data_IF_922988419540
#
_entry.id   IF_922988419540
#
_cell.length_a   1.000
_cell.length_b   1.000
_cell.length_c   1.000
_cell.angle_alpha   90.00
_cell.angle_beta   90.00
_cell.angle_gamma   90.00
#
_symmetry.space_group_name_H-M   'P 1'
#
loop_
_entity.id
_entity.type
_entity.pdbx_description
1 polymer ?
#
# COMPACT_ATOMS: atom_id res chain seq x y z
N UNK A 1 18.04 -21.95 12.63
CA UNK A 1 16.53 -21.73 13.15
C UNK A 1 16.40 -20.96 14.33
N UNK A 2 15.62 -19.89 14.44
CA UNK A 2 15.39 -19.05 15.85
C UNK A 2 14.52 -19.65 16.58
N UNK A 3 14.77 -20.25 18.01
CA UNK A 3 13.98 -20.94 18.39
C UNK A 3 12.49 -19.99 19.50
N UNK A 4 12.95 -18.60 19.52
CA UNK A 4 12.36 -18.04 20.74
C UNK A 4 12.78 -16.52 19.96
N UNK A 5 11.44 -16.02 20.25
CA UNK A 5 11.88 -14.04 19.90
C UNK A 5 11.02 -13.21 20.65
N UNK A 6 11.11 -12.16 21.01
CA UNK A 6 9.79 -11.20 21.86
C UNK A 6 8.85 -10.80 20.94
N UNK A 7 9.11 -10.62 19.58
CA UNK A 7 7.70 -10.53 18.43
C UNK A 7 8.21 -11.08 17.62
N UNK A 8 7.43 -11.64 16.91
CA UNK A 8 7.65 -12.32 15.59
C UNK A 8 6.15 -11.50 14.38
N UNK A 9 7.36 -11.67 13.62
CA UNK A 9 6.16 -10.75 12.69
C UNK A 9 6.03 -11.48 11.35
N UNK A 10 5.01 -12.26 10.82
CA UNK A 10 4.25 -13.01 9.74
C UNK A 10 4.42 -11.91 8.54
N UNK A 11 5.16 -11.99 7.80
CA UNK A 11 4.98 -11.63 6.13
C UNK A 11 6.12 -10.83 6.39
N UNK A 12 7.50 -10.20 5.56
CA UNK A 12 8.42 -10.04 4.78
C UNK A 12 8.08 -8.63 4.01
N UNK A 13 6.94 -8.55 3.70
CA UNK A 13 6.40 -7.26 2.94
C UNK A 13 6.95 -5.74 3.21
N UNK A 14 6.60 -4.70 2.96
CA UNK A 14 7.00 -3.45 2.94
C UNK A 14 6.65 -3.31 4.48
N UNK A 15 5.11 -3.77 4.94
CA UNK A 15 4.53 -3.34 6.13
C UNK A 15 5.36 -4.23 6.90
N UNK A 16 5.54 -5.54 7.30
CA UNK A 16 6.02 -6.03 8.18
C UNK A 16 7.90 -5.51 8.60
N UNK A 17 8.43 -5.16 7.41
CA UNK A 17 9.62 -4.50 7.25
C UNK A 17 9.64 -3.25 8.11
N UNK A 18 8.25 -2.17 7.86
CA UNK A 18 8.26 -1.22 8.67
C UNK A 18 7.99 -1.20 10.25
N UNK A 19 7.35 -2.06 10.37
CA UNK A 19 7.15 -2.61 11.55
C UNK A 19 8.31 -2.78 12.38
N UNK A 20 8.91 -3.38 11.82
CA UNK A 20 10.07 -4.27 12.62
C UNK A 20 11.57 -2.96 12.64
N UNK A 21 11.41 -2.32 11.60
CA UNK A 21 12.13 -0.99 12.04
C UNK A 21 11.62 -0.38 12.87
N UNK A 22 10.24 0.40 13.03
CA UNK A 22 10.34 0.89 14.34
C UNK A 22 10.23 0.44 15.76
N UNK A 23 9.80 -0.97 15.67
CA UNK A 23 9.88 -1.72 16.80
C UNK A 23 11.36 -1.58 17.60
N UNK A 24 12.00 -1.94 16.63
CA UNK A 24 14.27 -1.85 16.70
C UNK A 24 14.35 -0.25 16.99
N UNK A 25 14.13 0.88 16.44
CA UNK A 25 13.80 1.74 16.62
C UNK A 25 13.79 1.99 18.21
N UNK A 26 12.71 1.60 18.69
CA UNK A 26 11.99 1.86 20.06
C UNK A 26 12.98 0.98 20.65
N UNK A 27 13.74 0.35 20.48
CA UNK A 27 14.61 -0.24 21.67
C UNK A 27 14.12 -1.93 21.30
N UNK A 28 13.20 -2.52 21.01
CA UNK A 28 13.02 -3.62 21.17
C UNK A 28 13.54 -4.46 20.10
N UNK A 29 14.61 -5.55 20.54
CA UNK A 29 16.44 -6.03 19.83
C UNK A 29 15.80 -7.37 19.34
N UNK A 30 14.75 -7.85 19.86
CA UNK A 30 14.37 -9.26 19.28
C UNK A 30 13.50 -9.77 18.55
N UNK A 31 13.46 -9.16 17.88
CA UNK A 31 12.18 -9.11 16.49
C UNK A 31 12.81 -10.17 15.56
N UNK A 32 11.66 -10.65 14.78
CA UNK A 32 12.22 -11.85 14.15
C UNK A 32 10.97 -11.57 12.72
N UNK A 33 11.36 -10.81 11.71
CA UNK A 33 10.61 -11.27 10.54
C UNK A 33 10.72 -12.57 9.61
N UNK A 34 9.60 -13.45 9.63
CA UNK A 34 9.23 -14.76 9.09
C UNK A 34 8.57 -14.19 7.97
N UNK A 35 9.74 -14.72 6.36
CA UNK A 35 9.05 -14.50 5.10
C UNK A 35 8.91 -16.11 4.63
N UNK A 36 7.90 -16.40 3.88
CA UNK A 36 7.51 -17.74 3.31
C UNK A 36 8.31 -17.80 2.26
N UNK A 37 8.53 -16.99 1.44
CA UNK A 37 9.64 -17.08 0.07
C UNK A 37 10.91 -17.27 1.03
N UNK A 38 12.07 -17.01 -0.55
CA UNK A 38 12.97 -17.49 -0.43
C UNK A 38 13.88 -15.98 -0.43
N UNK A 39 13.22 -15.05 -0.90
CA UNK A 39 13.39 -13.78 -0.35
C UNK A 39 12.02 -12.40 -0.44
N UNK A 40 12.02 -11.55 0.37
CA UNK A 40 11.09 -10.85 0.16
C UNK A 40 10.79 -9.86 -1.06
N UNK A 41 9.67 -9.37 -0.96
CA UNK A 41 9.26 -8.55 -1.98
C UNK A 41 8.43 -9.30 -3.53
N UNK A 42 8.40 -10.45 -3.17
CA UNK A 42 7.89 -11.30 -4.34
C UNK A 42 6.59 -11.39 -3.98
N UNK A 43 5.80 -10.72 -3.13
CA UNK A 43 3.87 -10.77 -2.71
C UNK A 43 3.80 -9.38 -3.42
N UNK A 44 2.60 -8.65 -2.83
CA UNK A 44 2.14 -7.53 -3.12
C UNK A 44 3.23 -5.82 -3.90
N UNK A 45 4.21 -6.35 -2.74
CA UNK A 45 5.40 -5.17 -2.19
C UNK A 45 5.95 -5.08 -4.14
N UNK A 46 6.41 -6.07 -4.18
CA UNK A 46 7.41 -6.01 -5.07
C UNK A 46 6.58 -5.99 -6.25
N UNK A 47 5.06 -5.89 -6.87
CA UNK A 47 3.90 -5.96 -7.60
C UNK A 47 3.43 -4.24 -7.80
N UNK A 48 4.17 -4.01 -6.76
CA UNK A 48 3.05 -2.56 -6.84
C UNK A 48 3.83 -1.68 -7.46
N UNK A 49 2.48 -0.28 -8.22
CA UNK A 49 2.82 0.37 -8.78
C UNK A 49 3.67 1.65 -7.99
N UNK A 50 3.98 1.86 -6.89
CA UNK A 50 4.67 2.17 -5.82
C UNK A 50 4.22 3.78 -5.54
N UNK A 51 2.80 3.66 -5.90
CA UNK A 51 2.24 5.52 -5.69
C UNK A 51 2.02 5.96 -4.03
N UNK A 52 2.48 7.08 -3.93
CA UNK A 52 2.22 7.88 -2.86
C UNK A 52 1.38 9.27 -2.58
N UNK A 53 0.28 9.18 -2.39
CA UNK A 53 -0.50 10.17 -2.13
C UNK A 53 -1.22 10.67 -0.59
N UNK A 54 -1.52 11.45 -0.80
CA UNK A 54 -3.02 12.34 0.55
C UNK A 54 -3.89 12.18 0.06
N UNK A 55 -3.82 12.57 -1.02
CA UNK A 55 -5.28 12.80 -1.64
C UNK A 55 -6.49 11.66 -1.99
N UNK A 56 -6.92 11.51 -0.47
CA UNK A 56 -8.03 10.67 0.14
C UNK A 56 -9.22 10.92 0.88
N UNK A 57 -10.10 10.17 0.92
CA UNK A 57 -11.68 10.87 1.09
C UNK A 57 -11.88 10.22 2.38
N UNK A 58 -11.19 10.17 3.54
CA UNK A 58 -11.28 9.77 4.83
C UNK A 58 -10.21 10.54 5.72
N UNK A 59 -10.49 10.91 7.14
CA UNK A 59 -9.02 12.11 7.44
C UNK A 59 -8.39 10.46 8.60
N UNK A 60 -8.53 9.79 8.43
CA UNK A 60 -7.50 8.67 9.09
C UNK A 60 -6.69 8.32 7.52
N UNK A 61 -6.73 7.96 6.46
CA UNK A 61 -5.72 8.03 5.54
C UNK A 61 -5.31 9.20 5.40
N UNK A 62 -6.10 10.27 4.91
CA UNK A 62 -4.89 11.52 4.90
C UNK A 62 -4.03 11.59 6.05
N UNK A 63 -4.04 11.79 7.18
CA UNK A 63 -3.51 11.54 8.83
C UNK A 63 -1.83 10.37 8.01
N UNK A 64 -2.23 9.21 7.59
CA UNK A 64 -1.47 8.54 7.66
C UNK A 64 -0.48 8.60 7.11
N UNK A 65 -1.01 9.43 5.94
CA UNK A 65 -0.36 9.91 4.42
C UNK A 65 0.25 11.03 4.83
N UNK A 66 0.02 12.24 5.35
CA UNK A 66 0.61 13.12 6.29
C UNK A 66 2.06 13.12 6.77
N UNK A 67 2.01 11.75 7.81
CA UNK A 67 3.00 11.02 8.34
C UNK A 67 4.00 10.35 7.45
N UNK A 68 3.67 9.44 6.64
CA UNK A 68 4.34 8.81 5.77
C UNK A 68 5.39 9.27 4.74
N UNK A 69 4.25 10.35 3.90
CA UNK A 69 5.22 11.42 2.47
C UNK A 69 6.50 12.24 2.93
N UNK A 70 6.10 12.66 3.99
CA UNK A 70 7.95 13.39 4.77
C UNK A 70 8.67 12.49 5.05
N UNK A 71 8.34 11.15 5.63
CA UNK A 71 9.21 10.05 5.94
C UNK A 71 10.16 9.36 4.58
N UNK A 72 9.03 9.31 3.49
CA UNK A 72 9.63 9.01 2.23
C UNK A 72 10.73 10.07 1.49
N UNK A 73 10.72 10.92 2.17
CA UNK A 73 11.11 12.11 1.56
C UNK A 73 12.60 12.31 2.13
N UNK A 74 12.47 11.79 3.59
CA UNK A 74 13.56 11.92 4.51
C UNK A 74 14.58 10.66 4.74
N UNK A 75 14.38 9.39 3.65
CA UNK A 75 14.28 8.26 4.24
C UNK A 75 15.59 7.99 4.45
N UNK A 76 16.57 8.41 3.18
CA UNK A 76 17.94 8.63 2.86
C UNK A 76 18.39 8.84 4.17
N UNK A 77 18.05 9.78 4.45
CA UNK A 77 18.72 10.81 5.90
C UNK A 77 18.83 9.85 7.10
N UNK A 78 17.02 9.55 7.10
CA UNK A 78 16.89 9.14 8.57
C UNK A 78 17.43 7.01 8.48
N UNK A 79 17.31 6.46 7.32
CA UNK A 79 17.63 5.28 7.59
C UNK A 79 19.01 5.08 6.86
N UNK A 80 20.27 5.92 5.77
CA UNK A 80 20.80 5.69 5.08
C UNK A 80 20.65 4.69 3.94
N UNK A 81 19.21 4.62 3.10
CA UNK A 81 19.00 3.97 2.28
C UNK A 81 17.97 4.88 1.29
N UNK A 82 17.65 4.74 0.19
CA UNK A 82 17.10 5.69 -0.76
C UNK A 82 15.70 4.79 -0.74
N UNK A 83 14.65 5.93 -0.83
CA UNK A 83 13.35 5.37 -1.19
C UNK A 83 12.75 5.58 -2.39
N UNK A 84 13.92 6.19 -3.51
CA UNK A 84 13.48 6.40 -4.88
C UNK A 84 11.70 7.25 -4.71
N UNK A 85 12.30 8.35 -3.25
CA UNK A 85 10.62 8.88 -3.61
C UNK A 85 11.01 10.27 -5.03
N UNK A 86 9.59 10.04 -5.40
CA UNK A 86 9.64 11.14 -6.58
C UNK A 86 8.82 12.01 -6.10
N UNK A 87 8.62 13.62 -5.81
CA UNK A 87 7.61 14.64 -5.59
C UNK A 87 6.77 14.96 -7.13
N UNK A 88 6.59 14.16 -7.90
CA UNK A 88 6.17 14.42 -9.28
C UNK A 88 4.24 14.72 -9.12
N UNK A 89 3.69 14.55 -8.16
CA UNK A 89 2.67 14.72 -7.91
C UNK A 89 1.42 13.59 -8.47
N UNK A 90 0.44 13.46 -7.87
CA UNK A 90 -0.94 12.87 -8.45
C UNK A 90 -1.57 13.97 -8.94
N UNK A 91 -2.00 13.64 -10.22
CA UNK A 91 -3.63 14.28 -10.56
C UNK A 91 -4.64 14.02 -10.90
N UNK A 92 -5.71 14.07 -10.36
CA UNK A 92 -7.07 13.24 -10.40
C UNK A 92 -7.94 14.13 -11.48
N UNK A 93 -8.20 13.38 -12.77
CA UNK A 93 -9.25 14.18 -13.65
C UNK A 93 -10.46 13.53 -13.63
N UNK A 94 -11.34 15.16 -13.84
CA UNK A 94 -12.78 14.72 -13.50
C UNK A 94 -13.31 15.55 -14.71
N UNK A 95 -14.40 14.56 -15.04
CA UNK A 95 -15.04 14.78 -16.86
C UNK A 95 -16.47 15.02 -16.35
N UNK A 96 -17.26 15.36 -15.20
CA UNK A 96 -18.76 15.64 -14.84
C UNK A 96 -18.76 16.01 -13.48
N UNK A 97 -19.99 16.63 -13.53
CA UNK A 97 -20.27 17.58 -11.73
C UNK A 97 -19.98 16.35 -10.97
N UNK A 98 -20.42 15.22 -10.93
CA UNK A 98 -20.52 14.30 -9.77
C UNK A 98 -18.82 13.76 -9.64
N UNK A 99 -17.44 13.89 -10.23
CA UNK A 99 -16.62 13.67 -10.11
C UNK A 99 -15.67 14.85 -9.68
N UNK A 100 -16.32 16.03 -10.08
CA UNK A 100 -15.61 17.69 -9.21
C UNK A 100 -16.36 17.88 -8.49
N UNK A 101 -17.55 17.58 -7.61
CA UNK A 101 -18.15 17.25 -6.82
C UNK A 101 -17.69 17.00 -5.28
N UNK A 102 -16.82 15.56 -5.80
CA UNK A 102 -16.40 14.76 -5.00
C UNK A 102 -14.85 14.78 -4.74
N UNK A 103 -14.13 16.03 -5.93
CA UNK A 103 -13.04 16.51 -5.69
C UNK A 103 -13.22 17.89 -5.05
N UNK A 104 -13.82 18.19 -5.17
CA UNK A 104 -14.38 19.63 -4.18
C UNK A 104 -14.30 19.41 -2.62
N UNK A 105 -15.06 18.55 -2.40
CA UNK A 105 -15.93 17.64 -1.01
C UNK A 105 -14.81 17.15 -0.46
N UNK A 106 -13.78 16.62 -0.59
CA UNK A 106 -12.29 15.87 -0.47
C UNK A 106 -11.44 17.09 -0.44
N UNK A 107 -11.29 17.58 -1.63
CA UNK A 107 -10.58 18.83 -0.81
C UNK A 107 -10.38 19.74 -0.29
N UNK A 108 -12.06 20.06 0.32
CA UNK A 108 -12.28 20.52 1.70
C UNK A 108 -11.70 19.62 2.69
N UNK A 109 -11.98 18.75 2.89
CA UNK A 109 -11.60 17.57 4.08
C UNK A 109 -10.06 17.32 4.22
N UNK A 110 -9.34 17.50 3.16
CA UNK A 110 -7.78 17.42 2.83
C UNK A 110 -7.36 18.41 3.45
N UNK A 111 -7.99 19.96 3.42
CA UNK A 111 -7.05 21.14 3.66
C UNK A 111 -7.43 21.21 4.79
N UNK A 112 -8.43 21.06 5.59
CA UNK A 112 -9.12 20.83 6.45
C UNK A 112 -8.08 19.83 8.08
N UNK A 113 -7.61 18.56 7.01
CA UNK A 113 -6.55 17.82 7.67
C UNK A 113 -5.41 18.31 7.72
N UNK A 114 -4.75 18.92 7.68
CA UNK A 114 -3.43 19.60 7.14
C UNK A 114 -2.92 19.59 5.58
N UNK A 115 -3.41 18.98 4.92
CA UNK A 115 -2.93 18.60 3.26
C UNK A 115 -2.99 20.40 2.84
N UNK A 116 -1.75 21.09 2.72
CA UNK A 116 -1.38 22.24 2.08
C UNK A 116 -1.24 22.62 0.69
N UNK A 117 -1.17 21.38 0.18
CA UNK A 117 -0.49 21.17 -1.30
C UNK A 117 -1.43 20.82 -2.09
N UNK A 118 -2.51 20.27 -1.88
CA UNK A 118 -3.52 19.84 -2.58
C UNK A 118 -4.17 20.92 -3.40
N UNK A 119 -4.53 21.47 -4.53
CA UNK A 119 -5.08 22.03 -4.99
C UNK A 119 -6.46 21.96 -6.17
N UNK A 120 -7.33 22.63 -6.39
CA UNK A 120 -7.95 22.81 -7.47
C UNK A 120 -7.86 22.99 -8.75
N UNK A 121 -7.76 22.42 -9.81
CA UNK A 121 -7.31 22.85 -11.63
C UNK A 121 -8.31 22.90 -12.17
N UNK A 122 -8.36 24.32 -12.81
CA UNK A 122 -9.50 24.11 -14.01
C UNK A 122 -8.37 23.30 -15.37
N UNK A 123 -9.27 23.15 -16.45
CA UNK A 123 -8.98 22.33 -17.54
C UNK A 123 -7.18 23.13 -17.94
N UNK A 124 -7.52 24.19 -17.93
CA UNK A 124 -6.51 24.87 -18.73
C UNK A 124 -5.09 24.34 -17.79
N UNK A 125 -4.87 24.54 -16.35
CA UNK A 125 -4.04 24.15 -15.45
C UNK A 125 -3.52 22.92 -15.96
N UNK A 126 -4.38 21.69 -16.19
CA UNK A 126 -4.41 20.41 -16.75
C UNK A 126 -3.72 20.39 -17.62
N UNK A 127 -4.06 20.89 -19.01
CA UNK A 127 -3.24 20.66 -19.99
C UNK A 127 -1.99 21.25 -19.99
N UNK A 128 -1.77 22.51 -19.15
CA UNK A 128 -0.06 22.91 -18.74
C UNK A 128 0.57 21.53 -18.24
N UNK A 129 -0.13 20.48 -17.45
CA UNK A 129 0.90 19.75 -16.45
C UNK A 129 0.99 18.69 -17.50
N UNK A 130 0.11 18.40 -17.97
CA UNK A 130 -0.30 16.94 -19.15
C UNK A 130 -0.74 17.26 -20.15
N UNK A 131 0.07 17.77 -21.22
CA UNK A 131 -0.51 18.39 -22.69
C UNK A 131 -0.85 17.64 -23.50
N UNK A 132 -0.32 16.49 -23.37
CA UNK A 132 -0.95 15.45 -24.09
C UNK A 132 -2.68 14.84 -23.92
N UNK A 133 -2.98 15.48 -22.57
CA UNK A 133 -4.28 14.85 -22.43
C UNK A 133 -5.47 14.86 -23.15
N UNK A 134 -6.24 14.41 -23.88
CA UNK A 134 -7.58 14.92 -24.16
C UNK A 134 -8.63 15.69 -23.26
N UNK A 135 -8.50 17.13 -23.81
CA UNK A 135 -9.49 17.95 -22.46
C UNK A 135 -10.59 18.28 -23.02
N UNK A 136 -10.96 18.03 -24.27
CA UNK A 136 -12.60 18.19 -24.56
C UNK A 136 -13.40 18.22 -23.61
N UNK A 137 -14.03 16.97 -22.64
CA UNK A 137 -14.70 16.52 -21.58
C UNK A 137 -14.35 16.87 -20.37
N UNK A 138 -12.70 16.98 -20.04
CA UNK A 138 -12.22 17.69 -18.68
C UNK A 138 -13.01 19.04 -18.19
N UNK A 139 -13.95 18.88 -17.11
CA UNK A 139 -14.13 19.73 -16.45
C UNK A 139 -13.53 21.06 -15.21
N UNK A 140 -12.35 20.25 -14.99
CA UNK A 140 -11.19 20.33 -13.71
C UNK A 140 -10.62 19.27 -13.44
N UNK A 141 -9.89 19.20 -12.16
CA UNK A 141 -9.33 18.17 -11.14
C UNK A 141 -9.19 18.65 -9.92
N UNK A 142 -8.09 17.99 -9.76
CA UNK A 142 -6.94 17.89 -8.46
C UNK A 142 -5.76 17.63 -8.78
N UNK A 143 -4.80 18.44 -7.74
CA UNK A 143 -3.26 17.69 -8.11
C UNK A 143 -2.41 18.67 -6.62
N UNK A 144 -1.90 17.15 -6.01
CA UNK A 144 -1.19 17.77 -5.14
C UNK A 144 0.36 17.53 -5.44
N UNK A 145 0.95 18.35 -5.12
CA UNK A 145 2.69 18.72 -5.45
C UNK A 145 3.31 17.19 -4.87
N UNK A 146 3.18 17.30 -3.50
CA UNK A 146 3.83 16.26 -2.38
C UNK A 146 3.49 14.83 -2.52
N UNK A 147 2.22 14.82 -3.56
CA UNK A 147 1.92 13.27 -3.65
C UNK A 147 3.14 12.90 -4.71
N UNK A 148 3.29 11.62 -5.06
CA UNK A 148 4.39 10.86 -5.99
C UNK A 148 4.48 9.40 -5.93
N UNK A 149 5.42 8.92 -6.43
CA UNK A 149 5.42 7.87 -5.87
C UNK A 149 7.00 7.29 -5.21
N UNK A 150 7.53 6.17 -5.16
CA UNK A 150 8.52 5.37 -4.48
C UNK A 150 8.71 4.29 -5.29
N UNK A 151 10.22 3.87 -5.07
CA UNK A 151 10.37 2.15 -5.03
C UNK A 151 10.39 1.33 -3.98
N UNK A 152 9.09 0.84 -4.30
CA UNK A 152 9.01 -0.15 -3.17
C UNK A 152 9.59 -1.12 -2.55
N UNK A 153 10.27 -1.67 -3.39
CA UNK A 153 11.07 -2.81 -3.21
C UNK A 153 12.61 -1.74 -2.13
N UNK A 154 13.31 -0.97 -2.95
CA UNK A 154 14.22 -0.06 -1.98
C UNK A 154 13.49 0.43 -0.73
N UNK A 155 12.33 0.71 -0.59
CA UNK A 155 11.58 0.95 0.95
C UNK A 155 11.56 -0.10 1.88
N UNK A 156 11.29 -1.24 1.21
CA UNK A 156 11.31 -2.61 1.86
C UNK A 156 12.57 -2.66 2.10
N UNK A 157 13.45 -2.94 1.49
CA UNK A 157 14.84 -3.27 1.44
C UNK A 157 15.40 -2.20 2.65
N UNK A 158 15.09 -1.00 2.72
CA UNK A 158 15.78 -0.10 3.40
C UNK A 158 15.62 -0.59 4.93
N UNK A 159 14.13 -0.44 5.24
CA UNK A 159 13.42 -0.95 6.29
C UNK A 159 14.08 -2.06 7.28
N UNK A 160 14.15 -3.41 6.17
CA UNK A 160 14.40 -4.37 6.59
C UNK A 160 16.13 -4.24 7.15
N UNK A 161 16.76 -3.68 6.31
CA UNK A 161 18.29 -3.57 6.65
C UNK A 161 18.64 -3.01 7.83
N UNK A 162 17.95 -1.24 8.10
CA UNK A 162 17.91 -1.16 9.10
C UNK A 162 17.41 -1.71 10.65
N UNK A 163 16.65 -2.52 10.50
CA UNK A 163 15.74 -3.44 11.33
C UNK A 163 16.61 -4.81 11.80
N UNK A 164 17.72 -5.06 11.20
CA UNK A 164 18.80 -5.81 11.38
C UNK A 164 20.05 -5.07 11.58
N UNK A 165 20.34 -4.21 11.21
CA UNK A 165 21.65 -3.62 12.21
C UNK A 165 21.14 -3.01 13.41
N UNK A 166 19.86 -2.74 13.79
CA UNK A 166 19.24 -2.69 14.85
C UNK A 166 19.17 -4.18 15.66
N UNK A 167 19.29 -4.83 15.24
CA UNK A 167 19.52 -6.43 16.06
C UNK A 167 17.93 -7.60 16.00
N UNK A 168 16.88 -7.18 14.58
CA UNK A 168 16.42 -8.20 14.40
C UNK A 168 16.44 -8.92 13.78
N UNK A 169 15.80 -10.24 13.17
CA UNK A 169 16.39 -11.50 12.48
C UNK A 169 15.26 -11.54 11.29
N UNK A 170 15.95 -11.47 10.01
CA UNK A 170 14.82 -11.68 8.67
C UNK A 170 15.36 -13.93 8.45
N UNK A 171 14.00 -14.61 8.87
CA UNK A 171 14.28 -15.81 8.17
C UNK A 171 13.15 -16.01 6.99
N UNK A 172 13.87 -16.48 6.06
CA UNK A 172 13.00 -16.56 4.59
C UNK A 172 13.22 -18.01 4.35
N UNK A 173 12.52 -18.61 3.52
CA UNK A 173 11.70 -19.97 3.64
C UNK A 173 10.73 -20.22 4.59
N UNK A 174 10.42 -19.60 5.44
CA UNK A 174 9.59 -19.81 6.60
C UNK A 174 8.16 -19.74 6.43
N UNK A 175 7.47 -20.55 5.70
CA UNK A 175 5.88 -20.47 5.93
C UNK A 175 5.52 -20.88 7.11
N UNK A 176 4.54 -20.58 7.82
CA UNK A 176 3.74 -20.29 9.07
C UNK A 176 2.45 -21.56 8.90
N UNK A 177 2.86 -22.09 9.97
CA UNK A 177 1.86 -23.44 9.41
C UNK A 177 0.63 -23.57 10.54
N UNK A 178 0.96 -23.10 11.67
CA UNK A 178 0.20 -22.93 13.13
C UNK A 178 0.61 -22.18 14.09
N UNK A 179 -0.01 -21.57 14.53
CA UNK A 179 -0.10 -20.79 16.19
C UNK A 179 -1.17 -21.69 16.99
N UNK A 180 0.54 -21.47 18.01
CA UNK A 180 -0.49 -22.08 19.42
C UNK A 180 -0.49 -21.12 20.39
N UNK A 181 -1.56 -21.79 21.28
CA UNK A 181 -2.11 -20.35 22.01
C UNK A 181 -2.27 -21.44 23.54
N UNK A 182 -2.13 -20.48 24.61
CA UNK A 182 -2.43 -21.29 26.12
C UNK A 182 -3.18 -20.09 26.71
N UNK A 183 -3.45 -20.18 27.84
CA UNK A 183 -4.56 -19.29 29.35
C UNK A 183 -4.28 -18.19 29.09
N UNK A 184 -2.67 -17.68 28.82
CA UNK A 184 -2.24 -16.60 28.14
C UNK A 184 -2.13 -15.59 26.94
N UNK A 185 -2.81 -16.25 25.74
CA UNK A 185 -3.02 -15.90 24.56
C UNK A 185 -1.98 -16.71 23.47
N UNK A 186 -0.93 -16.05 23.12
CA UNK A 186 -0.16 -16.39 21.66
C UNK A 186 1.01 -17.53 22.69
N UNK A 187 1.58 -18.44 22.40
CA UNK A 187 2.62 -19.20 23.11
C UNK A 187 3.42 -19.50 22.19
N UNK A 188 3.34 -19.72 21.02
CA UNK A 188 4.40 -20.02 19.45
C UNK A 188 3.50 -20.37 18.63
N UNK A 189 4.99 -20.03 17.36
CA UNK A 189 4.47 -19.95 15.94
C UNK A 189 5.20 -21.20 14.99
N UNK A 190 4.45 -22.34 14.67
CA UNK A 190 4.96 -23.18 13.89
C UNK A 190 5.10 -22.86 12.65
N UNK A 191 6.90 -22.59 12.04
CA UNK A 191 6.64 -22.57 10.49
C UNK A 191 7.38 -23.94 10.17
N UNK A 192 7.34 -24.10 9.07
CA UNK A 192 8.53 -25.73 8.03
C UNK A 192 9.91 -25.49 8.79
N UNK A 193 10.51 -24.63 8.97
CA UNK A 193 11.82 -24.31 9.90
C UNK A 193 12.19 -25.10 11.27
N UNK A 194 10.94 -25.09 11.91
CA UNK A 194 10.86 -25.26 13.35
C UNK A 194 10.13 -24.60 13.60
N UNK A 195 10.10 -24.45 15.36
CA UNK A 195 9.00 -23.99 16.54
C UNK A 195 9.44 -22.36 16.63
N UNK A 196 8.74 -21.34 16.47
CA UNK A 196 9.12 -20.19 17.42
C UNK A 196 8.44 -19.97 18.19
N UNK A 197 8.86 -19.94 20.05
CA UNK A 197 8.59 -19.45 21.16
C UNK A 197 8.42 -17.95 21.38
N UNK A 198 7.35 -17.49 21.37
CA UNK A 198 6.81 -15.84 21.13
C UNK A 198 5.54 -15.73 22.09
N UNK A 199 5.22 -14.39 22.48
CA UNK A 199 4.05 -14.05 23.21
C UNK A 199 3.65 -12.83 22.54
N UNK A 200 4.16 -12.39 21.23
CA UNK A 200 3.51 -11.14 20.22
C UNK A 200 3.80 -11.66 18.91
N UNK A 201 3.16 -11.69 18.23
CA UNK A 201 3.04 -11.88 16.82
C UNK A 201 2.33 -10.91 16.57
N UNK A 202 2.53 -10.31 15.08
CA UNK A 202 2.14 -9.20 13.91
C UNK A 202 2.02 -10.68 12.67
N UNK A 203 0.72 -10.29 12.20
CA UNK A 203 -0.17 -10.52 11.25
C UNK A 203 0.09 -9.75 10.27
N UNK A 204 1.04 -9.42 9.42
CA UNK A 204 1.76 -8.53 7.88
C UNK A 204 1.53 -9.55 6.90
N UNK A 205 0.74 -10.50 7.06
CA UNK A 205 0.98 -11.60 5.41
C UNK A 205 0.42 -11.07 4.49
N UNK A 206 -0.08 -9.66 4.17
CA UNK A 206 -0.62 -9.02 3.23
C UNK A 206 -2.23 -9.81 2.58
N UNK A 207 -2.21 -10.26 1.08
CA UNK A 207 -3.39 -10.60 0.86
C UNK A 207 -3.36 -12.35 1.36
N UNK A 208 -2.67 -13.00 2.17
CA UNK A 208 -2.65 -14.23 2.65
C UNK A 208 -2.89 -14.30 4.03
N UNK A 209 -3.84 -12.74 4.76
CA UNK A 209 -3.73 -11.98 6.11
C UNK A 209 -4.89 -12.92 6.62
N UNK A 210 -5.82 -13.43 6.15
CA UNK A 210 -6.55 -13.74 6.52
C UNK A 210 -6.87 -15.76 6.91
N UNK A 211 -5.80 -16.16 6.01
CA UNK A 211 -4.99 -17.49 6.48
C UNK A 211 -4.44 -17.68 7.56
N UNK A 212 -3.31 -16.42 7.49
CA UNK A 212 -2.21 -16.84 9.05
C UNK A 212 -3.43 -16.29 10.05
N UNK A 213 -4.69 -15.79 9.89
CA UNK A 213 -5.55 -15.23 11.16
C UNK A 213 -5.99 -16.57 11.56
N UNK A 214 -6.48 -17.67 10.42
CA UNK A 214 -6.95 -18.57 10.74
C UNK A 214 -6.43 -19.82 11.64
N UNK A 215 -5.30 -19.53 11.51
CA UNK A 215 -4.43 -20.56 12.13
C UNK A 215 -4.34 -20.03 13.74
N UNK A 216 -4.97 -18.89 13.76
CA UNK A 216 -5.44 -18.42 15.64
C UNK A 216 -6.28 -18.55 15.44
N UNK A 217 -7.05 -19.03 14.91
CA UNK A 217 -8.98 -18.97 15.15
C UNK A 217 -9.84 -17.84 14.65
N UNK A 218 -9.01 -16.56 14.25
CA UNK A 218 -9.71 -15.58 13.62
C UNK A 218 -10.16 -15.72 12.46
N UNK A 219 -11.56 -15.19 12.38
CA UNK A 219 -11.98 -15.02 10.60
C UNK A 219 -11.38 -13.41 10.39
N UNK A 220 -10.76 -13.60 9.33
CA UNK A 220 -10.46 -11.66 8.99
C UNK A 220 -11.14 -11.53 7.42
N UNK A 221 -11.56 -10.75 7.40
CA UNK A 221 -12.04 -10.26 6.39
C UNK A 221 -11.63 -9.15 5.24
N UNK A 222 -10.43 -10.16 5.21
CA UNK A 222 -8.90 -10.27 3.91
C UNK A 222 -9.61 -10.94 2.66
N UNK A 223 -9.74 -10.40 1.38
CA UNK A 223 -10.15 -10.94 0.10
C UNK A 223 -9.17 -10.56 -0.64
N UNK A 224 -8.22 -11.70 -1.18
CA UNK A 224 -7.09 -11.22 -2.69
C UNK A 224 -7.98 -10.73 -3.78
N UNK A 225 -7.20 -9.54 -4.28
CA UNK A 225 -8.19 -9.22 -5.42
C UNK A 225 -6.85 -8.65 -6.57
N UNK A 226 -6.96 -9.58 -7.94
CA UNK A 226 -5.88 -9.29 -8.78
C UNK A 226 -5.86 -7.75 -9.38
N UNK A 227 -4.26 -7.41 -9.37
CA UNK A 227 -4.19 -6.15 -10.09
C UNK A 227 -3.43 -6.66 -10.82
N UNK A 228 -3.59 -5.79 -12.19
CA UNK A 228 -2.22 -5.81 -13.11
C UNK A 228 -1.83 -4.99 -13.70
N UNK A 229 -0.49 -4.28 -13.83
CA UNK A 229 0.47 -3.40 -14.75
C UNK A 229 1.10 -3.66 -15.59
N UNK A 230 1.22 -2.85 -16.95
CA UNK A 230 1.53 -2.92 -18.16
C UNK A 230 1.96 -1.62 -18.19
N UNK A 231 3.73 -2.01 -17.97
CA UNK A 231 4.85 -1.19 -18.25
C UNK A 231 4.67 -1.09 -20.51
N UNK A 232 5.34 -0.31 -20.69
CA UNK A 232 5.45 0.37 -22.30
C UNK A 232 6.96 0.01 -22.79
N UNK A 233 7.33 -0.28 -23.59
CA UNK A 233 9.09 0.44 -24.44
C UNK A 233 8.74 1.59 -23.77
N UNK A 234 10.58 2.10 -24.41
CA UNK A 234 10.69 3.61 -24.30
C UNK A 234 9.68 4.47 -25.27
N UNK A 235 9.49 5.56 -24.26
CA UNK A 235 8.30 6.07 -24.61
C UNK A 235 8.55 7.76 -24.49
N UNK A 236 8.96 8.95 -25.40
CA UNK A 236 9.26 9.97 -25.34
C UNK A 236 8.50 10.90 -25.27
N UNK A 237 6.97 10.89 -25.35
CA UNK A 237 6.17 11.58 -25.99
C UNK A 237 5.49 12.46 -24.59
N UNK A 238 5.24 11.58 -23.55
CA UNK A 238 4.93 12.08 -22.30
C UNK A 238 6.29 12.22 -21.08
N UNK A 239 6.70 13.61 -20.69
CA UNK A 239 7.77 14.01 -19.69
C UNK A 239 7.69 12.98 -18.92
N UNK A 240 8.86 12.72 -18.51
CA UNK A 240 9.43 12.11 -17.23
C UNK A 240 9.08 12.39 -15.57
N UNK A 241 8.74 13.86 -16.09
CA UNK A 241 8.46 14.32 -14.76
C UNK A 241 7.15 15.03 -14.67
N UNK A 242 6.23 13.90 -15.47
CA UNK A 242 4.74 13.91 -15.24
C UNK A 242 4.36 13.68 -13.98
N UNK A 243 3.28 13.52 -13.35
CA UNK A 243 2.66 12.85 -12.17
C UNK A 243 1.98 11.93 -12.65
N UNK A 244 1.95 11.33 -11.54
CA UNK A 244 0.82 9.92 -11.38
C UNK A 244 -0.43 10.77 -12.74
N UNK A 245 -1.15 10.13 -12.94
CA UNK A 245 -2.51 10.60 -13.38
C UNK A 245 -3.72 9.86 -13.65
N UNK A 246 -4.69 10.17 -13.24
CA UNK A 246 -5.99 9.25 -12.95
C UNK A 246 -7.22 9.96 -13.54
N UNK A 247 -7.83 9.16 -14.61
CA UNK A 247 -8.78 9.57 -15.30
C UNK A 247 -10.29 9.02 -14.24
N UNK A 248 -11.05 9.86 -13.74
CA UNK A 248 -11.53 9.13 -12.53
C UNK A 248 -12.90 8.62 -13.67
N UNK A 249 -12.81 8.90 -14.63
CA UNK A 249 -14.31 8.54 -15.66
C UNK A 249 -14.39 7.16 -15.74
N UNK A 250 -13.02 6.39 -16.12
CA UNK A 250 -12.58 5.06 -16.34
C UNK A 250 -11.58 4.69 -15.28
N UNK A 251 -11.23 5.12 -14.12
CA UNK A 251 -10.12 4.83 -13.61
C UNK A 251 -8.47 4.20 -14.00
N UNK A 252 -8.42 4.44 -15.67
CA UNK A 252 -7.02 4.22 -16.08
C UNK A 252 -6.23 4.99 -15.29
N UNK A 253 -5.31 4.83 -15.03
CA UNK A 253 -4.15 5.86 -14.41
C UNK A 253 -2.83 5.14 -15.24
N UNK A 254 -1.56 5.74 -14.84
CA UNK A 254 0.00 6.11 -15.54
C UNK A 254 0.44 7.01 -14.85
N UNK A 255 1.97 6.31 -14.69
CA UNK A 255 2.94 7.30 -14.21
C UNK A 255 4.02 7.14 -15.31
N UNK A 256 5.01 7.93 -15.52
CA UNK A 256 6.57 7.66 -15.51
C UNK A 256 7.22 6.36 -15.15
N UNK A 257 7.85 5.76 -15.36
CA UNK A 257 8.73 4.44 -15.46
C UNK A 257 9.85 4.27 -16.34
N UNK A 258 10.99 4.43 -16.07
CA UNK A 258 12.20 4.47 -16.44
C UNK A 258 12.25 5.82 -17.50
N UNK A 259 12.16 4.77 -19.16
CA UNK A 259 12.46 5.25 -20.03
C UNK A 259 10.78 5.67 -20.48
N UNK A 260 9.56 4.86 -20.31
CA UNK A 260 8.50 4.91 -20.82
C UNK A 260 7.86 4.86 -19.80
N UNK A 261 6.51 4.50 -19.68
CA UNK A 261 5.20 4.46 -18.71
C UNK A 261 5.07 3.58 -18.20
N UNK A 262 4.00 3.28 -17.26
CA UNK A 262 3.66 2.08 -16.39
C UNK A 262 2.08 2.49 -16.26
N UNK A 263 1.43 1.60 -16.86
CA UNK A 263 0.05 1.60 -17.10
C UNK A 263 -0.72 0.63 -16.26
N UNK A 264 -2.12 1.46 -15.58
CA UNK A 264 -2.88 0.42 -15.01
C UNK A 264 -4.37 1.10 -15.11
N UNK A 265 -5.25 -0.14 -14.55
CA UNK A 265 -6.31 -0.05 -14.67
C UNK A 265 -6.70 -1.26 -14.00
N UNK A 266 -8.20 -0.48 -12.80
CA UNK A 266 -9.02 -1.64 -12.06
C UNK A 266 -10.29 -1.91 -12.58
N UNK A 267 -9.83 -3.48 -13.04
CA UNK A 267 -10.59 -4.46 -13.63
C UNK A 267 -11.54 -4.20 -12.66
N UNK A 268 -13.34 -3.71 -13.09
CA UNK A 268 -14.60 -3.95 -12.04
C UNK A 268 -15.21 -5.22 -11.66
N UNK A 269 -15.15 -6.55 -13.01
CA UNK A 269 -14.94 -7.73 -13.51
C UNK A 269 -14.39 -8.60 -12.58
N UNK A 270 -13.52 -8.24 -12.37
CA UNK A 270 -12.07 -9.30 -11.20
C UNK A 270 -12.49 -9.74 -10.09
N UNK A 271 -12.49 -11.28 -10.11
CA UNK A 271 -13.18 -11.80 -8.79
C UNK A 271 -11.85 -12.01 -7.81
N UNK A 272 -12.26 -12.23 -6.59
CA UNK A 272 -11.68 -12.08 -5.57
C UNK A 272 -10.96 -13.66 -6.01
N UNK A 273 -9.69 -13.84 -5.66
CA UNK A 273 -8.56 -15.35 -5.86
C UNK A 273 -6.95 -14.79 -5.55
N UNK A 274 -6.45 -15.94 -5.36
CA UNK A 274 -5.17 -15.70 -5.11
C UNK A 274 -3.93 -15.76 -6.68
N UNK A 275 -5.36 -16.10 -8.12
CA UNK A 275 -4.42 -16.05 -9.36
C UNK A 275 -3.41 -14.42 -9.22
N UNK A 276 -2.03 -15.06 -9.57
CA UNK A 276 -1.02 -14.36 -9.62
C UNK A 276 -0.92 -14.06 -11.18
N UNK A 277 -1.28 -14.66 -12.13
CA UNK A 277 -0.96 -14.76 -13.77
C UNK A 277 -1.39 -13.43 -14.27
N UNK A 278 -0.90 -13.03 -15.11
CA UNK A 278 -0.96 -12.25 -16.19
C UNK A 278 -2.08 -12.17 -17.02
N UNK A 279 -2.75 -12.25 -17.28
CA UNK A 279 -3.91 -11.85 -18.20
C UNK A 279 -3.58 -11.17 -19.87
N UNK A 280 -3.07 -11.72 -20.96
CA UNK A 280 -2.60 -10.65 -21.74
C UNK A 280 -3.46 -9.98 -22.72
N UNK A 281 -4.93 -10.30 -22.97
CA UNK A 281 -6.47 -9.60 -22.85
C UNK A 281 -6.53 -8.02 -22.07
N UNK A 282 -5.47 -8.03 -21.07
CA UNK A 282 -5.60 -6.84 -20.17
C UNK A 282 -4.89 -5.93 -20.42
N UNK A 283 -3.83 -6.09 -21.77
CA UNK A 283 -3.05 -5.02 -22.22
C UNK A 283 -3.80 -4.10 -23.57
N UNK A 284 -4.77 -4.81 -24.27
CA UNK A 284 -5.97 -3.96 -25.29
C UNK A 284 -6.97 -3.50 -24.55
N UNK A 285 -7.31 -4.21 -23.17
CA UNK A 285 -8.51 -3.74 -22.27
C UNK A 285 -7.94 -1.64 -21.54
N UNK A 286 -6.45 -1.88 -20.97
CA UNK A 286 -5.73 -0.64 -21.00
C UNK A 286 -5.39 0.45 -21.72
N UNK A 287 -5.06 -0.43 -23.00
CA UNK A 287 -4.46 0.69 -24.19
C UNK A 287 -5.59 1.40 -24.30
N UNK A 288 -6.53 0.78 -24.65
CA UNK A 288 -8.12 1.20 -25.54
C UNK A 288 -8.70 2.51 -24.42
N UNK A 289 -8.64 2.19 -22.96
CA UNK A 289 -8.95 3.28 -21.66
C UNK A 289 -7.91 4.26 -22.23
N UNK A 290 -6.38 4.00 -22.15
CA UNK A 290 -4.91 4.71 -21.90
C UNK A 290 -4.96 6.12 -23.58
N UNK A 291 -5.84 5.52 -24.45
CA UNK A 291 -5.87 6.16 -26.02
C UNK A 291 -7.20 6.91 -25.67
N UNK A 292 -8.06 6.74 -25.48
CA UNK A 292 -9.16 7.62 -25.29
C UNK A 292 -8.97 8.92 -24.41
N UNK A 293 -7.96 8.98 -23.42
CA UNK A 293 -7.44 9.58 -22.21
C UNK A 293 -6.68 10.39 -23.12
N UNK A 294 -5.47 9.12 -23.58
CA UNK A 294 -4.15 10.07 -23.99
C UNK A 294 -4.05 9.45 -25.62
N UNK A 295 -4.32 10.48 -26.19
CA UNK A 295 -4.42 9.72 -27.58
C UNK A 295 -3.07 9.23 -28.29
N UNK A 296 -1.97 10.00 -27.89
CA UNK A 296 -0.42 9.60 -27.96
C UNK A 296 -0.17 8.44 -27.85
N UNK A 297 -0.65 7.63 -26.98
CA UNK A 297 -0.68 6.18 -26.86
C UNK A 297 -0.76 5.30 -28.21
N UNK A 298 -1.57 5.81 -29.09
CA UNK A 298 -1.79 4.69 -30.22
C UNK A 298 -0.27 4.59 -31.13
N UNK A 299 0.70 5.23 -30.50
CA UNK A 299 1.94 4.95 -31.08
C UNK A 299 2.89 4.32 -29.98
N UNK A 300 2.53 3.82 -28.73
CA UNK A 300 2.99 3.53 -27.98
C UNK A 300 3.36 1.77 -28.29
N UNK A 301 4.50 1.77 -27.82
CA UNK A 301 4.60 -0.20 -28.13
C UNK A 301 5.00 -0.87 -26.57
N UNK A 302 4.23 -2.04 -26.29
CA UNK A 302 3.85 -2.79 -25.44
C UNK A 302 4.37 -4.15 -25.38
N UNK A 303 5.34 -4.81 -24.40
CA UNK A 303 5.42 -5.98 -24.51
C UNK A 303 4.98 -6.84 -23.35
N UNK A 304 3.74 -7.32 -23.83
CA UNK A 304 2.86 -8.18 -22.31
C UNK A 304 4.03 -8.99 -21.69
N UNK A 305 5.21 -9.58 -22.02
CA UNK A 305 5.94 -10.49 -21.21
C UNK A 305 6.70 -9.58 -19.90
N UNK A 306 6.29 -8.68 -19.94
CA UNK A 306 6.76 -7.63 -19.28
C UNK A 306 6.04 -7.00 -18.04
N UNK A 307 4.76 -7.12 -18.68
CA UNK A 307 3.68 -6.87 -17.49
C UNK A 307 3.35 -8.15 -16.49
N UNK A 308 3.00 -7.81 -15.33
CA UNK A 308 2.76 -8.58 -14.51
C UNK A 308 1.72 -8.47 -13.63
N UNK A 309 0.93 -9.28 -12.69
CA UNK A 309 0.00 -9.07 -11.78
C UNK A 309 -0.02 -9.08 -10.37
N UNK A 310 -0.23 -8.52 -9.38
CA UNK A 310 -0.11 -8.60 -7.72
C UNK A 310 -1.48 -8.76 -7.27
N UNK A 311 -1.63 -8.84 -6.03
CA UNK A 311 -2.62 -8.87 -5.40
C UNK A 311 -2.89 -7.88 -4.85
N UNK A 312 -4.12 -7.35 -4.41
CA UNK A 312 -4.66 -6.02 -3.34
C UNK A 312 -4.81 -7.45 -2.39
N UNK A 313 -5.00 -6.46 -1.21
CA UNK A 313 -5.79 -7.46 -0.18
C UNK A 313 -6.99 -6.22 0.85
N UNK A 314 -8.20 -6.87 0.40
CA UNK A 314 -9.20 -6.06 -0.18
C UNK A 314 -9.91 -6.29 1.30
N UNK A 315 -10.75 -4.96 2.09
CA UNK A 315 -11.22 -5.10 3.44
C UNK A 315 -12.93 -4.40 2.66
N UNK A 316 -13.52 -4.44 3.60
CA UNK A 316 -15.14 -4.14 3.18
C UNK A 316 -15.08 -2.97 2.81
N UNK A 317 -14.39 -1.99 3.62
CA UNK A 317 -14.49 -0.62 3.79
C UNK A 317 -13.12 -0.02 3.12
N UNK A 318 -12.16 -0.84 2.38
CA UNK A 318 -10.84 -0.20 1.52
C UNK A 318 -10.04 0.14 3.17
N UNK A 319 -10.13 0.28 4.55
CA UNK A 319 -9.42 0.87 4.84
C UNK A 319 -8.43 -0.51 5.73
N UNK A 320 -7.01 -0.29 6.47
CA UNK A 320 -6.35 -1.49 6.67
C UNK A 320 -7.01 -1.77 7.82
N UNK A 321 -6.78 -2.70 8.43
CA UNK A 321 -6.99 -3.48 9.99
C UNK A 321 -5.56 -3.46 10.91
N UNK A 322 -5.74 -2.88 11.70
CA UNK A 322 -4.31 -2.25 12.55
C UNK A 322 -4.67 -2.08 14.09
N UNK A 323 -3.90 -2.66 14.85
CA UNK A 323 -4.11 -3.78 16.44
C UNK A 323 -4.27 -4.81 16.69
N UNK A 324 -4.87 -4.53 18.37
CA UNK A 324 -4.62 -6.44 18.90
C UNK A 324 -6.11 -6.55 18.60
N UNK A 325 -5.58 -7.99 17.79
CA UNK A 325 -6.65 -9.42 17.67
C UNK A 325 -7.81 -9.60 18.94
N UNK A 326 -8.74 -9.38 18.39
CA UNK A 326 -9.75 -9.48 19.05
C UNK A 326 -10.01 -11.04 19.90
N UNK A 327 -9.80 -11.42 21.25
CA UNK A 327 -9.71 -12.19 22.07
C UNK A 327 -8.86 -13.56 22.20
N UNK A 328 -7.65 -12.72 21.55
CA UNK A 328 -6.54 -13.32 21.04
C UNK A 328 -5.59 -12.36 21.88
N UNK A 329 -5.35 -12.39 22.99
CA UNK A 329 -3.85 -11.84 23.12
C UNK A 329 -2.79 -12.40 22.65
N UNK A 330 -1.82 -10.98 22.29
CA UNK A 330 -0.66 -11.39 21.96
C UNK A 330 -0.83 -11.39 20.23
N UNK A 331 -1.60 -11.27 19.50
CA UNK A 331 -1.68 -11.29 18.19
C UNK A 331 -2.11 -9.74 17.64
N UNK A 332 -1.60 -9.17 16.89
CA UNK A 332 -1.74 -7.85 16.50
C UNK A 332 -1.92 -8.37 14.90
N UNK A 333 -2.77 -7.75 14.10
CA UNK A 333 -3.15 -7.03 13.10
C UNK A 333 -2.58 -5.73 11.74
N UNK A 334 -2.15 -5.76 11.15
CA UNK A 334 -1.01 -5.07 10.01
C UNK A 334 -1.37 -5.13 8.86
N UNK A 335 -2.88 -5.14 7.94
CA UNK A 335 -2.92 -6.43 6.61
C UNK A 335 -4.33 -5.34 6.40
N UNK A 336 -4.85 -5.73 5.17
CA UNK A 336 -6.49 -5.14 4.30
C UNK A 336 -5.83 -3.94 4.08
N UNK A 337 -4.87 -3.32 3.81
CA UNK A 337 -4.45 -2.48 3.01
C UNK A 337 -5.62 -1.76 1.67
N UNK A 338 -6.15 -2.49 0.90
CA UNK A 338 -7.12 -2.35 -0.43
C UNK A 338 -6.17 -1.44 -1.41
N UNK A 339 -4.75 -1.86 -1.65
CA UNK A 339 -4.09 -1.23 -2.52
C UNK A 339 -2.94 0.21 -2.14
N UNK A 340 -2.72 0.71 -0.79
CA UNK A 340 -2.49 1.42 -0.25
C UNK A 340 -1.29 1.07 1.03
N UNK A 341 -1.04 0.20 1.20
CA UNK A 341 -0.35 -0.94 2.00
C UNK A 341 1.59 0.08 1.55
N UNK A 342 1.84 -0.02 0.27
CA UNK A 342 3.09 0.60 0.14
C UNK A 342 3.30 2.27 0.52
N UNK A 343 2.32 2.98 0.40
CA UNK A 343 2.13 4.45 0.67
C UNK A 343 1.59 4.50 2.38
N UNK A 344 1.17 3.65 2.88
CA UNK A 344 1.08 3.50 4.64
C UNK A 344 1.78 2.99 5.44
N UNK A 345 2.55 2.97 4.74
CA UNK A 345 3.51 1.44 5.24
C UNK A 345 4.45 2.71 6.44
N UNK A 346 5.07 3.34 6.45
CA UNK A 346 5.41 4.12 7.24
C UNK A 346 4.88 4.64 9.00
N UNK A 347 3.38 4.81 8.76
CA UNK A 347 2.89 5.21 9.46
C UNK A 347 1.94 4.04 10.09
N UNK A 348 1.90 2.84 9.65
CA UNK A 348 1.39 1.50 9.86
C UNK A 348 2.42 0.88 10.97
N UNK A 349 3.38 1.11 11.10
CA UNK A 349 4.99 0.76 11.15
C UNK A 349 5.16 0.91 12.58
N UNK A 350 4.66 2.81 12.57
CA UNK A 350 4.59 3.55 14.22
C UNK A 350 3.50 2.79 15.08
N UNK A 351 2.47 2.96 14.48
CA UNK A 351 1.02 2.71 15.13
C UNK A 351 1.39 1.30 15.73
N UNK A 352 1.43 0.32 14.65
CA UNK A 352 2.13 -1.16 15.32
C UNK A 352 2.70 -1.37 16.54
N UNK A 353 3.89 -0.75 15.67
CA UNK A 353 4.91 -0.28 17.05
C UNK A 353 4.16 0.28 18.32
N UNK A 354 3.68 1.44 18.29
CA UNK A 354 3.16 1.91 19.29
C UNK A 354 2.20 1.04 20.45
N UNK A 355 1.15 0.28 19.61
CA UNK A 355 0.41 0.01 20.53
C UNK A 355 0.95 -1.68 20.73
N UNK A 356 2.02 -2.18 20.31
CA UNK A 356 2.61 -3.34 21.04
C UNK A 356 3.49 -2.82 22.13
N UNK A 357 4.20 -1.89 22.19
CA UNK A 357 4.82 -0.99 23.04
C UNK A 357 4.46 -0.47 24.49
N UNK A 358 3.14 0.72 23.97
CA UNK A 358 2.46 1.59 25.13
C UNK A 358 1.07 1.10 25.15
N UNK A 359 0.49 0.32 24.28
CA UNK A 359 -1.05 -0.13 23.98
C UNK A 359 -1.51 1.07 23.74
N UNK A 360 -0.62 2.34 23.24
CA UNK A 360 -1.27 3.48 22.49
C UNK A 360 -0.99 4.11 21.12
N UNK A 361 -1.25 4.72 21.01
CA UNK A 361 -0.82 5.96 19.30
C UNK A 361 -1.08 7.32 19.20
N UNK A 362 -0.59 7.77 19.34
CA UNK A 362 -1.18 9.82 18.96
C UNK A 362 -1.20 10.10 17.48
N UNK A 363 -0.61 8.79 16.71
CA UNK A 363 -0.85 9.30 15.34
C UNK A 363 -2.26 9.39 14.51
N UNK A 364 -2.94 8.81 15.25
CA UNK A 364 -4.70 8.03 14.57
C UNK A 364 -5.48 7.63 16.06
N UNK A 365 -6.55 7.96 15.90
CA UNK A 365 -7.49 7.29 16.71
C UNK A 365 -7.82 5.74 16.52
N UNK A 366 -7.05 4.83 17.28
CA UNK A 366 -6.87 3.42 16.49
C UNK A 366 -8.01 2.57 16.67
N UNK A 367 -8.93 3.30 17.18
CA UNK A 367 -10.51 2.60 16.96
C UNK A 367 -11.40 2.84 15.69
N UNK A 368 -10.72 3.88 14.64
CA UNK A 368 -11.30 3.84 13.41
C UNK A 368 -10.81 2.62 12.30
N UNK A 369 -9.68 1.64 13.14
CA UNK A 369 -9.02 0.82 12.03
C UNK A 369 -9.08 -0.52 12.91
N UNK A 370 -9.50 -0.43 14.00
CA UNK A 370 -9.58 -1.94 14.94
C UNK A 370 -10.32 -2.96 14.09
N UNK A 371 -10.37 -3.98 14.47
CA UNK A 371 -11.13 -4.94 14.35
C UNK A 371 -12.73 -4.76 14.30
N UNK A 372 -12.69 -4.90 15.76
CA UNK A 372 -14.13 -4.46 16.23
C UNK A 372 -15.08 -3.52 15.32
N UNK A 373 -14.24 -2.50 14.48
CA UNK A 373 -15.02 -1.53 13.91
C UNK A 373 -16.49 -2.61 12.60
N UNK A 374 -16.28 -3.85 12.40
CA UNK A 374 -16.57 -4.46 11.65
C UNK A 374 -18.19 -5.00 12.15
N UNK A 375 -18.03 -5.44 13.52
CA UNK A 375 -19.16 -5.86 14.03
C UNK A 375 -20.61 -4.68 14.79
N UNK A 376 -19.55 -3.59 15.08
CA UNK A 376 -20.16 -2.47 16.12
C UNK A 376 -20.68 -2.01 15.13
N UNK A 377 -20.60 -1.97 13.39
CA UNK A 377 -20.90 -0.89 12.75
C UNK A 377 -20.90 0.27 12.81
N UNK A 378 -19.15 0.36 12.49
CA UNK A 378 -18.09 1.45 12.54
C UNK A 378 -17.68 1.76 11.10
N UNK A 379 -17.68 1.15 10.49
CA UNK A 379 -16.82 1.44 9.62
C UNK A 379 -16.98 2.38 8.49
N UNK A 380 -16.06 3.17 7.72
CA UNK A 380 -16.15 4.62 7.13
C UNK A 380 -15.23 3.90 5.76
N UNK A 381 -16.01 4.12 4.67
CA UNK A 381 -15.77 3.64 3.44
C UNK A 381 -14.71 4.90 2.98
N UNK A 382 -13.35 4.07 2.44
CA UNK A 382 -12.01 4.72 1.63
C UNK A 382 -13.29 4.78 0.16
N UNK A 383 -13.05 5.79 -0.15
CA UNK A 383 -13.49 6.19 -1.44
C UNK A 383 -12.67 6.17 -2.94
N UNK A 384 -11.57 6.63 -2.41
CA UNK A 384 -10.90 7.07 -3.23
C UNK A 384 -9.43 5.80 -3.38
N UNK A 385 -10.33 4.59 -3.58
CA UNK A 385 -9.54 3.39 -4.65
C UNK A 385 -9.84 3.42 -6.11
N UNK A 386 -8.14 3.14 -6.92
CA UNK A 386 -8.27 3.37 -8.16
C UNK A 386 -7.47 2.20 -8.60
#
# INVERSE_FOLDING_TARGET
VVSSSEVVIIGGGIVGASIAYQLTKAGCRDVLILERESHQGKGSTGKSMGGVRAQFSTDVSIRMSLYSIPFFRDFEEVLGYPSGYRAQGYLLVATNDRHMGYLKTNHARQVTAGLKTVQLLKTEDIVGIVPQLRSDDVIGGTFCSTDGFVDPYSVMTGFTLRAIDQGAKLQTDANVTAMERDSKGIASVQTTQGTVSTRTVVNAAGAWSAHVAKLAGLDLPVEPLRRMLVPTEPFDKISHGAPMTVDMSTGFHFRPEGLGLLMAWADPEEKSSFNTNFDRSFVEKVLTLGVSRLPVLEEVAVNPSRAWAGLYEMTPDHHPILGPAPGIPGLFLASGFSGHGVMHSPATGKIIADLILTGTTDLIDAKLLDYNRFAEGRMIDETAVF
#
